data_IF_234787567041
#
_entry.id   IF_234787567041
#
_cell.length_a   1.000
_cell.length_b   1.000
_cell.length_c   1.000
_cell.angle_alpha   90.00
_cell.angle_beta   90.00
_cell.angle_gamma   90.00
#
_symmetry.space_group_name_H-M   'P 1'
#
loop_
_entity.id
_entity.type
_entity.pdbx_description
1 polymer ?
#
# COMPACT_ATOMS: atom_id res chain seq x y z
N UNK A 1 28.07 4.61 3.54
CA UNK A 1 26.98 5.23 2.65
C UNK A 1 26.01 4.46 1.91
N UNK A 2 25.90 3.49 1.71
CA UNK A 2 24.62 2.89 1.21
C UNK A 2 23.48 2.30 2.11
N UNK A 3 24.55 1.59 3.16
CA UNK A 3 23.88 1.22 4.31
C UNK A 3 23.17 2.18 5.49
N UNK A 4 24.04 3.06 5.22
CA UNK A 4 23.29 4.17 6.52
C UNK A 4 22.35 4.92 5.75
N UNK A 5 22.27 5.18 4.14
CA UNK A 5 21.06 5.86 3.09
C UNK A 5 19.87 4.75 3.70
N UNK A 6 20.25 3.09 3.88
CA UNK A 6 19.42 3.13 3.50
C UNK A 6 18.27 2.40 5.01
N UNK A 7 19.08 2.26 6.38
CA UNK A 7 18.90 3.00 7.56
C UNK A 7 17.84 4.11 7.82
N UNK A 8 18.47 5.12 7.63
CA UNK A 8 18.04 6.40 7.58
C UNK A 8 16.69 6.84 6.70
N UNK A 9 16.50 5.63 5.85
CA UNK A 9 15.17 5.64 5.10
C UNK A 9 14.53 4.17 5.74
N UNK A 10 14.77 3.67 6.22
CA UNK A 10 13.91 2.49 7.11
C UNK A 10 13.79 3.02 8.64
N UNK A 11 13.94 4.22 9.04
CA UNK A 11 13.85 4.64 10.32
C UNK A 11 13.76 6.00 10.28
N UNK A 12 14.16 6.94 9.13
CA UNK A 12 13.34 8.23 9.64
C UNK A 12 12.10 8.31 8.81
N UNK A 13 11.03 7.70 9.79
CA UNK A 13 9.45 7.74 9.10
C UNK A 13 9.32 9.32 8.64
N UNK A 14 9.66 10.41 9.39
CA UNK A 14 8.92 11.64 9.18
C UNK A 14 9.66 12.46 7.51
N UNK A 15 10.82 12.02 7.09
CA UNK A 15 11.51 12.45 6.36
C UNK A 15 11.01 11.97 4.96
N UNK A 16 11.17 10.35 4.65
CA UNK A 16 10.55 9.47 4.12
C UNK A 16 9.31 9.26 4.03
N UNK A 17 8.44 9.57 4.53
CA UNK A 17 6.96 9.29 4.95
C UNK A 17 6.30 9.29 3.45
N UNK A 18 6.12 10.19 2.43
CA UNK A 18 5.72 10.37 0.97
C UNK A 18 6.64 9.02 0.06
N UNK A 19 7.89 8.77 0.54
CA UNK A 19 8.72 7.89 -0.81
C UNK A 19 8.05 6.54 -0.07
N UNK A 20 8.12 6.23 0.76
CA UNK A 20 7.95 5.55 1.45
C UNK A 20 6.05 4.76 0.98
N UNK A 21 5.31 5.71 1.21
CA UNK A 21 3.70 5.69 0.43
C UNK A 21 4.34 5.63 -0.81
N UNK A 22 4.83 5.92 -1.56
CA UNK A 22 4.86 5.53 -3.19
C UNK A 22 5.38 4.16 -3.23
N UNK A 23 6.50 3.89 -2.42
CA UNK A 23 7.43 2.22 -2.22
C UNK A 23 5.95 1.40 -1.76
N UNK A 24 5.09 1.91 -1.28
CA UNK A 24 4.08 0.57 -0.86
C UNK A 24 2.61 0.78 -1.74
N UNK A 25 2.88 1.79 -2.59
CA UNK A 25 1.53 1.68 -3.80
C UNK A 25 2.21 0.96 -4.84
N UNK A 26 3.48 1.14 -5.19
CA UNK A 26 3.89 0.33 -5.96
C UNK A 26 4.32 -1.10 -5.90
N UNK A 27 4.21 -1.53 -4.59
CA UNK A 27 4.37 -3.12 -4.11
C UNK A 27 3.44 -3.29 -4.19
N UNK A 28 2.44 -2.34 -3.72
CA UNK A 28 0.54 -3.04 -3.92
C UNK A 28 0.29 -3.17 -4.66
N UNK A 29 0.41 -2.36 -6.03
CA UNK A 29 0.24 -2.79 -7.82
C UNK A 29 0.54 -3.93 -8.07
N UNK A 30 1.89 -4.37 -7.68
CA UNK A 30 2.66 -5.44 -8.63
C UNK A 30 2.54 -6.44 -7.66
N UNK A 31 2.07 -6.61 -6.72
CA UNK A 31 1.36 -7.54 -5.61
C UNK A 31 -0.24 -8.15 -6.46
N UNK A 32 -0.98 -6.81 -6.67
CA UNK A 32 -2.40 -7.14 -7.38
C UNK A 32 -2.10 -7.66 -9.07
N UNK A 33 -1.21 -7.51 -9.56
CA UNK A 33 -1.13 -7.27 -10.91
C UNK A 33 -0.40 -8.84 -10.95
N UNK A 34 0.29 -9.29 -9.89
CA UNK A 34 0.83 -10.91 -9.94
C UNK A 34 -0.12 -11.43 -9.20
N UNK A 35 -1.47 -11.20 -8.67
CA UNK A 35 -2.26 -11.92 -8.00
C UNK A 35 -3.23 -11.88 -9.29
N UNK A 36 -3.84 -11.26 -10.07
CA UNK A 36 -4.92 -11.27 -11.50
C UNK A 36 -3.70 -12.40 -12.05
N UNK A 37 -2.91 -12.07 -12.57
CA UNK A 37 -1.87 -13.19 -13.71
C UNK A 37 -1.62 -14.79 -13.31
N UNK A 38 -2.00 -14.72 -11.71
CA UNK A 38 -1.84 -16.54 -11.46
C UNK A 38 -3.10 -17.26 -12.34
N UNK A 39 -2.97 -18.38 -12.63
CA UNK A 39 -3.65 -19.22 -13.04
C UNK A 39 -5.00 -19.75 -12.53
N UNK A 40 -5.52 -20.53 -12.82
CA UNK A 40 -6.73 -20.98 -12.51
C UNK A 40 -6.55 -21.73 -11.13
N UNK A 41 -5.74 -22.99 -11.44
CA UNK A 41 -5.18 -23.76 -10.58
C UNK A 41 -4.77 -23.07 -9.35
N UNK A 42 -4.50 -21.66 -9.13
CA UNK A 42 -3.99 -21.23 -7.91
C UNK A 42 -5.15 -20.06 -7.01
N UNK A 43 -6.06 -20.34 -7.39
CA UNK A 43 -7.46 -19.09 -7.18
C UNK A 43 -7.41 -19.74 -5.68
N UNK A 44 -7.40 -20.57 -4.58
CA UNK A 44 -7.08 -20.71 -3.20
C UNK A 44 -6.27 -19.45 -2.61
N UNK A 45 -5.11 -19.70 -3.48
CA UNK A 45 -4.02 -18.44 -3.25
C UNK A 45 -4.66 -17.46 -3.50
N UNK A 46 -4.65 -17.02 -4.45
CA UNK A 46 -5.63 -15.91 -4.95
C UNK A 46 -6.78 -15.33 -3.38
N UNK A 47 -7.85 -16.50 -3.45
CA UNK A 47 -8.65 -15.91 -2.06
C UNK A 47 -8.13 -15.62 -0.73
N UNK A 48 -7.01 -16.42 -0.61
CA UNK A 48 -6.29 -16.44 0.47
C UNK A 48 -5.73 -15.07 0.96
N UNK A 49 -4.73 -14.85 -0.16
CA UNK A 49 -3.87 -13.98 -0.66
C UNK A 49 -3.99 -12.42 -0.14
N UNK A 50 -5.43 -11.92 -1.24
CA UNK A 50 -6.10 -10.70 -1.20
C UNK A 50 -6.87 -10.19 -0.13
N UNK A 51 -7.11 -10.92 0.76
CA UNK A 51 -7.69 -10.52 2.20
C UNK A 51 -6.03 -9.94 3.10
N UNK A 52 -5.58 -10.86 2.47
CA UNK A 52 -4.15 -10.34 3.78
C UNK A 52 -3.65 -8.67 3.26
N UNK A 53 -3.55 -9.06 1.45
CA UNK A 53 -2.80 -7.64 0.82
C UNK A 53 -3.84 -6.31 1.59
N UNK A 54 -4.98 -6.54 1.50
CA UNK A 54 -5.77 -5.54 1.70
C UNK A 54 -5.97 -5.10 3.37
N UNK A 55 -6.27 -6.02 4.07
CA UNK A 55 -5.21 -6.25 5.74
C UNK A 55 -4.45 -5.41 6.12
N UNK A 56 -3.09 -5.50 5.32
CA UNK A 56 -1.96 -5.30 5.35
C UNK A 56 -2.36 -3.12 5.16
N UNK A 57 -2.77 -3.11 3.69
CA UNK A 57 -2.89 -1.78 3.50
C UNK A 57 -3.72 -1.09 4.31
N UNK A 58 -4.90 -1.74 4.92
CA UNK A 58 -5.09 -1.33 5.78
C UNK A 58 -4.91 -0.65 7.13
N UNK A 59 -3.84 -1.50 8.01
CA UNK A 59 -2.81 -1.49 8.82
C UNK A 59 -2.12 -0.02 8.53
N UNK A 60 -1.31 0.12 7.42
CA UNK A 60 -0.88 1.03 7.14
C UNK A 60 -1.20 2.41 7.13
N UNK A 61 -2.69 2.47 6.51
CA UNK A 61 -3.40 4.01 6.72
C UNK A 61 -3.37 4.20 7.88
N UNK A 62 -3.69 2.91 8.80
CA UNK A 62 -4.08 3.37 10.04
C UNK A 62 -2.74 3.78 10.74
N UNK A 63 -1.54 3.64 10.75
CA UNK A 63 -0.34 3.39 11.65
C UNK A 63 -0.22 5.23 10.68
N UNK A 64 -0.20 5.80 9.36
CA UNK A 64 0.14 6.75 8.82
C UNK A 64 -0.96 7.62 9.04
N UNK A 65 -2.26 7.54 9.47
CA UNK A 65 -3.49 8.37 10.16
C UNK A 65 -3.05 8.48 11.68
N UNK A 66 -2.57 7.53 12.94
CA UNK A 66 -1.85 8.10 13.92
C UNK A 66 -0.76 8.43 14.36
N UNK A 67 0.29 8.20 13.38
CA UNK A 67 1.49 9.45 12.98
C UNK A 67 1.02 10.63 12.50
N UNK A 68 0.31 11.06 11.63
CA UNK A 68 0.01 12.17 11.18
C UNK A 68 -0.91 12.98 12.60
N UNK A 69 -1.54 12.46 13.43
CA UNK A 69 -2.39 12.89 14.28
C UNK A 69 -1.18 12.97 15.45
N UNK A 70 -0.36 12.57 15.68
CA UNK A 70 0.71 12.66 16.62
C UNK A 70 1.81 13.76 16.51
N UNK A 71 1.57 14.09 15.32
CA UNK A 71 3.00 15.02 15.26
C UNK A 71 2.29 16.55 14.85
N UNK A 72 0.91 15.97 14.48
CA UNK A 72 0.38 17.48 13.82
C UNK A 72 0.40 18.23 12.87
N UNK A 73 0.97 16.72 12.03
CA UNK A 73 1.09 17.24 10.56
C UNK A 73 0.21 17.15 9.28
N UNK A 74 -0.05 18.45 9.05
CA UNK A 74 -1.18 18.44 8.39
C UNK A 74 -1.22 17.69 6.87
N UNK A 75 -1.78 16.83 7.03
CA UNK A 75 -2.32 15.80 5.50
C UNK A 75 -2.52 16.83 4.66
N UNK A 76 -1.50 16.52 3.46
CA UNK A 76 -1.92 17.28 2.31
C UNK A 76 -3.09 16.53 1.73
N UNK A 77 -3.22 16.98 0.46
CA UNK A 77 -4.30 16.56 -0.18
C UNK A 77 -3.28 15.74 -1.00
N UNK A 78 -2.22 15.77 -1.36
CA UNK A 78 -1.34 14.79 -2.14
C UNK A 78 -1.11 13.76 -1.76
N UNK A 79 -1.33 13.27 -0.13
CA UNK A 79 -0.78 12.24 0.61
C UNK A 79 -2.17 11.37 0.45
N UNK A 80 -3.78 12.06 0.16
CA UNK A 80 -5.02 11.69 0.28
C UNK A 80 -5.37 11.10 -1.36
N UNK A 81 -4.63 11.58 -2.30
CA UNK A 81 -4.54 11.19 -3.71
C UNK A 81 -3.98 9.57 -3.97
N UNK A 82 -2.79 9.45 -3.31
CA UNK A 82 -2.38 8.22 -3.15
C UNK A 82 -3.41 6.66 -2.42
N UNK A 83 -3.89 7.45 -1.42
CA UNK A 83 -5.56 6.56 -0.77
C UNK A 83 -6.32 6.42 -1.59
N UNK A 84 -6.43 7.50 -2.26
CA UNK A 84 -7.75 7.31 -3.63
C UNK A 84 -7.81 6.30 -4.29
N UNK A 85 -6.77 6.60 -5.18
CA UNK A 85 -6.30 5.79 -6.40
C UNK A 85 -5.63 4.30 -5.44
N UNK A 86 -5.61 4.48 -4.44
CA UNK A 86 -5.82 2.43 -3.77
C UNK A 86 -7.12 1.88 -3.76
N UNK A 87 -8.15 3.00 -3.29
CA UNK A 87 -9.44 2.60 -3.11
C UNK A 87 -9.98 2.32 -4.71
N UNK A 88 -9.89 3.13 -5.38
CA UNK A 88 -10.45 2.82 -6.70
C UNK A 88 -9.93 1.21 -7.59
N UNK A 89 -8.15 1.34 -7.30
CA UNK A 89 -7.63 0.44 -7.95
C UNK A 89 -8.51 -1.49 -7.06
N UNK A 90 -8.65 -0.77 -6.15
CA UNK A 90 -8.89 -1.88 -5.29
C UNK A 90 -10.58 -2.48 -5.73
N UNK A 91 -11.42 -1.42 -5.89
CA UNK A 91 -12.46 -1.37 -6.46
C UNK A 91 -12.82 -1.96 -7.55
N UNK A 92 -12.03 -1.54 -8.66
CA UNK A 92 -11.64 -2.16 -10.13
C UNK A 92 -11.48 -3.49 -10.35
N UNK A 93 -10.18 -4.08 -9.15
CA UNK A 93 -10.26 -5.63 -9.25
C UNK A 93 -11.21 -6.59 -9.05
N UNK A 94 -11.97 -5.82 -7.32
CA UNK A 94 -12.76 -6.89 -7.11
C UNK A 94 -14.08 -6.65 -8.17
N UNK A 95 -14.15 -5.46 -9.06
CA UNK A 95 -16.01 -5.72 -10.40
C UNK A 95 -15.15 -6.23 -11.13
N UNK A 96 -13.74 -6.27 -11.76
CA UNK A 96 -13.32 -7.44 -12.87
C UNK A 96 -12.95 -8.46 -12.41
N UNK A 97 -13.11 -9.10 -11.25
CA UNK A 97 -12.83 -10.20 -10.67
C UNK A 97 -14.10 -11.27 -10.57
N UNK A 98 -15.29 -10.22 -10.78
CA UNK A 98 -16.55 -10.67 -10.27
C UNK A 98 -17.51 -10.68 -11.98
N UNK A 99 -16.83 -10.43 -13.18
CA UNK A 99 -17.43 -9.97 -14.62
C UNK A 99 -16.73 -11.59 -15.59
#
# INVERSE_FOLDING_TARGET
>A
MIKENVIEYLFNEKKYKVAKNVCMLIFWLTALLLTINLSDSFQVYRILFMPVLVFLLILELIKMNWYNKKMDIKTSVKEWIGVVIMILTIIAVFYLDNV
#
